data_IF_815579269637
#
_entry.id   IF_815579269637
#
_cell.length_a   1.000
_cell.length_b   1.000
_cell.length_c   1.000
_cell.angle_alpha   90.00
_cell.angle_beta   90.00
_cell.angle_gamma   90.00
#
_symmetry.space_group_name_H-M   'P 1'
#
loop_
_entity.id
_entity.type
_entity.pdbx_description
1 polymer ?
#
# COMPACT_ATOMS: atom_id res chain seq x y z
N UNK A 1 39.69 -7.10 -28.18
CA UNK A 1 39.77 -6.57 -27.16
C UNK A 1 37.82 -7.03 -27.01
N UNK A 2 37.63 -7.85 -25.57
CA UNK A 2 37.12 -8.84 -25.16
C UNK A 2 36.02 -7.51 -24.26
N UNK A 3 34.70 -6.30 -24.63
CA UNK A 3 34.34 -5.58 -24.14
C UNK A 3 33.55 -6.01 -22.92
N UNK A 4 33.59 -6.64 -21.61
CA UNK A 4 32.74 -6.99 -21.04
C UNK A 4 31.68 -5.97 -20.35
N UNK A 5 30.77 -5.44 -21.27
CA UNK A 5 29.37 -4.49 -20.61
C UNK A 5 28.95 -5.57 -19.25
N UNK A 6 29.37 -5.10 -18.40
CA UNK A 6 28.89 -5.25 -17.10
C UNK A 6 27.52 -4.63 -17.06
N UNK A 7 26.72 -5.48 -17.19
CA UNK A 7 25.05 -5.28 -17.37
C UNK A 7 25.10 -4.94 -15.54
N UNK A 8 25.03 -3.74 -15.52
CA UNK A 8 25.41 -3.33 -13.67
C UNK A 8 23.66 -3.68 -13.20
N UNK A 9 24.57 -4.10 -11.90
CA UNK A 9 22.89 -4.63 -11.48
C UNK A 9 21.66 -3.70 -11.26
N UNK A 10 20.53 -4.23 -11.29
CA UNK A 10 19.73 -3.39 -11.16
C UNK A 10 19.48 -1.94 -10.36
N UNK A 11 19.49 -1.55 -10.26
CA UNK A 11 19.45 -0.62 -8.74
C UNK A 11 18.73 -1.03 -7.56
N UNK A 12 19.26 -1.60 -6.25
CA UNK A 12 18.44 -2.44 -5.34
C UNK A 12 17.33 -1.50 -4.99
N UNK A 13 16.60 -2.46 -4.87
CA UNK A 13 15.17 -1.62 -4.53
C UNK A 13 14.72 -1.52 -3.19
N UNK A 14 14.74 0.00 -2.56
CA UNK A 14 15.06 0.43 -1.22
C UNK A 14 13.75 -0.44 -0.41
N UNK A 15 13.89 -0.10 0.90
CA UNK A 15 13.08 -0.74 1.40
C UNK A 15 12.03 0.33 2.21
N UNK A 16 10.67 0.31 2.11
CA UNK A 16 9.69 1.17 3.20
C UNK A 16 9.45 0.78 4.50
N UNK A 17 9.58 1.48 5.45
CA UNK A 17 8.65 1.24 6.48
C UNK A 17 7.49 1.51 5.89
N UNK A 18 6.02 0.44 6.45
CA UNK A 18 4.39 1.25 5.98
C UNK A 18 3.72 1.07 7.23
N UNK A 19 3.16 1.78 7.63
CA UNK A 19 2.66 1.86 9.13
C UNK A 19 1.00 1.95 8.75
N UNK A 20 0.35 1.47 9.56
CA UNK A 20 -1.35 1.16 9.41
C UNK A 20 -1.92 2.05 10.25
N UNK A 21 -2.64 2.90 10.39
CA UNK A 21 -3.35 3.29 11.52
C UNK A 21 -5.10 3.19 11.13
N UNK A 22 -5.66 3.08 12.27
CA UNK A 22 -7.51 2.70 11.54
C UNK A 22 -8.31 4.05 12.40
N UNK A 23 -8.63 4.57 11.76
CA UNK A 23 -10.02 6.15 12.38
C UNK A 23 -11.37 5.36 12.64
N UNK A 24 -11.21 3.81 12.43
CA UNK A 24 -12.89 3.15 13.02
C UNK A 24 -12.30 1.74 13.73
N UNK A 25 -13.59 1.26 14.20
CA UNK A 25 -13.17 -0.09 14.83
C UNK A 25 -13.46 -1.44 14.09
N UNK A 26 -13.91 -0.97 12.61
CA UNK A 26 -14.03 -1.71 11.97
C UNK A 26 -12.79 -2.09 10.86
N UNK A 27 -12.09 -1.16 10.97
CA UNK A 27 -11.22 -1.07 10.60
C UNK A 27 -10.84 -0.86 8.73
N UNK A 28 -12.12 0.35 8.31
CA UNK A 28 -12.72 0.47 6.77
C UNK A 28 -12.52 1.40 6.74
N UNK A 29 -11.56 2.42 7.98
CA UNK A 29 -11.07 3.67 7.51
C UNK A 29 -8.93 4.13 7.74
N UNK A 30 -8.37 3.68 6.86
CA UNK A 30 -7.01 3.96 7.41
C UNK A 30 -6.37 5.30 7.11
N UNK A 31 -5.25 5.42 7.46
CA UNK A 31 -4.42 6.40 7.45
C UNK A 31 -2.87 5.34 7.49
N UNK A 32 -3.13 5.53 5.83
CA UNK A 32 -1.45 4.67 5.60
C UNK A 32 0.00 6.05 5.39
N UNK A 33 1.07 5.63 6.36
CA UNK A 33 2.13 6.24 5.98
C UNK A 33 3.37 5.55 5.70
N UNK A 34 4.42 5.87 5.00
CA UNK A 34 5.93 5.75 4.57
C UNK A 34 6.44 6.31 4.73
N UNK A 35 7.76 5.12 5.13
CA UNK A 35 9.38 6.14 5.72
C UNK A 35 10.22 4.99 5.04
N UNK A 36 11.04 5.90 3.96
CA UNK A 36 12.08 5.12 3.44
C UNK A 36 13.57 5.20 4.91
N UNK A 37 14.04 4.00 4.25
CA UNK A 37 15.06 3.79 5.62
C UNK A 37 16.56 4.84 5.06
N UNK A 38 16.23 4.93 4.07
CA UNK A 38 17.46 6.24 3.83
C UNK A 38 16.65 7.75 3.69
N UNK A 39 17.53 8.85 4.15
CA UNK A 39 16.69 10.07 3.85
C UNK A 39 16.52 10.40 2.14
N UNK A 40 15.25 9.95 1.60
CA UNK A 40 15.38 10.21 0.41
C UNK A 40 13.85 10.49 0.27
N UNK A 41 13.37 11.11 -1.07
CA UNK A 41 12.33 11.69 -1.09
C UNK A 41 11.69 11.20 -2.54
N UNK A 42 10.58 10.43 -2.41
CA UNK A 42 9.57 10.03 -3.54
C UNK A 42 8.70 10.99 -3.89
N UNK A 43 8.36 11.08 -5.64
CA UNK A 43 7.21 11.70 -5.92
C UNK A 43 5.99 11.28 -6.01
N UNK A 44 5.95 9.82 -6.27
CA UNK A 44 4.80 9.03 -6.21
C UNK A 44 5.26 7.93 -5.58
N UNK A 45 3.73 6.95 -5.16
CA UNK A 45 3.83 6.13 -4.19
C UNK A 45 2.30 5.19 -4.84
N UNK A 46 2.03 4.51 -5.73
CA UNK A 46 1.15 3.43 -5.55
C UNK A 46 0.87 2.41 -4.66
N UNK A 47 -0.25 2.84 -3.62
CA UNK A 47 -0.64 1.80 -2.79
C UNK A 47 -1.86 0.68 -3.01
N UNK A 48 -1.14 -0.08 -2.75
CA UNK A 48 -2.33 -1.71 -2.83
C UNK A 48 -2.66 -2.21 -1.58
N UNK A 49 -4.20 -2.50 -1.40
CA UNK A 49 -4.20 -3.69 -0.66
C UNK A 49 -4.11 -5.13 -0.78
N UNK A 50 -3.29 -5.66 0.06
CA UNK A 50 -3.08 -7.30 -0.49
C UNK A 50 -3.95 -8.23 0.38
N UNK A 51 -4.05 -9.17 0.26
CA UNK A 51 -4.78 -10.48 0.43
C UNK A 51 -3.65 -11.86 0.12
N UNK A 52 -2.91 -11.90 0.80
CA UNK A 52 -1.69 -13.05 1.02
C UNK A 52 -1.11 -12.67 -0.52
N UNK A 53 -1.28 -13.33 -2.02
CA UNK A 53 -0.29 -12.89 -2.81
C UNK A 53 -1.05 -11.84 -4.10
N UNK A 54 -2.59 -11.99 -3.42
CA UNK A 54 -3.31 -10.69 -4.27
C UNK A 54 -3.14 -9.55 -4.23
N UNK A 55 -2.94 -8.44 -5.29
CA UNK A 55 -2.79 -7.16 -4.86
C UNK A 55 -3.66 -6.09 -5.53
N UNK A 56 -4.65 -5.53 -4.91
CA UNK A 56 -5.87 -4.80 -5.38
C UNK A 56 -5.15 -3.60 -5.08
N UNK A 57 -4.90 -2.31 -6.50
CA UNK A 57 -5.01 -0.92 -6.39
C UNK A 57 -5.67 -0.21 -6.03
N UNK A 58 -5.68 0.62 -5.21
CA UNK A 58 -6.55 1.62 -4.47
C UNK A 58 -6.04 3.18 -5.33
N UNK A 59 -4.73 3.29 -4.44
CA UNK A 59 -4.68 4.89 -5.42
C UNK A 59 -3.00 5.14 -5.59
N UNK A 60 -2.85 6.25 -6.26
CA UNK A 60 -1.73 7.40 -6.35
C UNK A 60 -1.57 8.20 -5.64
N UNK A 61 -0.69 8.42 -4.94
CA UNK A 61 -0.24 9.93 -4.07
C UNK A 61 0.87 10.53 -4.36
N UNK A 62 0.93 11.83 -4.88
CA UNK A 62 2.22 12.21 -5.56
C UNK A 62 2.17 13.19 -4.11
N UNK A 63 3.97 13.90 -4.37
CA UNK A 63 4.35 14.47 -3.50
C UNK A 63 4.18 14.53 -2.00
N UNK A 64 3.49 12.95 -1.49
CA UNK A 64 3.80 13.23 0.09
C UNK A 64 3.80 11.85 0.44
N UNK A 65 4.33 11.53 1.69
CA UNK A 65 4.47 10.06 2.85
C UNK A 65 3.54 9.65 3.32
N UNK A 66 2.09 9.65 2.76
CA UNK A 66 1.00 9.25 4.00
C UNK A 66 -0.15 9.26 2.97
N UNK A 67 -1.57 8.45 3.78
CA UNK A 67 -2.26 9.38 2.70
C UNK A 67 -3.95 8.51 3.91
N UNK A 68 -4.79 8.92 3.50
CA UNK A 68 -6.25 8.39 3.97
C UNK A 68 -7.11 7.56 3.29
N UNK A 69 -7.70 6.64 3.15
CA UNK A 69 -8.21 5.16 2.64
C UNK A 69 -9.38 4.82 3.17
N UNK A 70 -10.29 5.12 2.47
CA UNK A 70 -11.34 4.55 2.69
C UNK A 70 -12.07 2.75 2.20
N UNK A 71 -11.51 2.04 2.73
CA UNK A 71 -11.96 0.52 1.78
C UNK A 71 -13.29 -0.04 1.75
N UNK A 72 -13.73 -0.59 0.37
CA UNK A 72 -14.57 -0.48 -0.16
C UNK A 72 -15.80 -1.38 0.76
N UNK A 73 -16.73 -0.77 0.48
CA UNK A 73 -18.38 -1.82 1.54
C UNK A 73 -18.15 -2.92 1.80
N UNK A 74 -18.00 -3.92 0.61
CA UNK A 74 -17.90 -4.81 -0.61
C UNK A 74 -16.73 -5.94 -0.09
N UNK A 75 -15.68 -5.34 0.41
CA UNK A 75 -14.51 -6.09 0.74
C UNK A 75 -15.20 -6.78 1.88
N UNK A 76 -14.83 -8.11 1.88
CA UNK A 76 -14.85 -9.59 2.56
C UNK A 76 -14.52 -9.08 3.85
N UNK A 77 -14.74 -9.82 5.07
CA UNK A 77 -13.85 -9.84 6.03
C UNK A 77 -12.57 -10.67 5.81
N UNK A 78 -11.62 -10.50 6.33
CA UNK A 78 -10.23 -10.84 6.15
C UNK A 78 -9.31 -9.93 6.61
N UNK A 79 -7.90 -11.26 6.52
CA UNK A 79 -6.75 -10.81 6.90
C UNK A 79 -6.38 -9.73 6.07
N UNK A 80 -5.78 -8.48 5.77
CA UNK A 80 -5.15 -7.88 4.17
C UNK A 80 -4.13 -7.24 5.19
N UNK A 81 -3.27 -6.61 4.03
CA UNK A 81 -1.57 -5.46 4.43
C UNK A 81 -1.82 -4.42 3.60
N UNK A 82 -1.18 -3.36 3.27
CA UNK A 82 -0.83 -2.16 2.41
C UNK A 82 0.69 -2.66 1.75
N UNK A 83 0.75 -3.04 0.86
CA UNK A 83 1.90 -2.81 -0.25
C UNK A 83 1.76 -1.37 -0.80
N UNK A 84 3.04 -0.80 -0.24
CA UNK A 84 3.35 0.64 -0.99
C UNK A 84 4.51 0.58 -1.73
N UNK A 85 3.96 0.84 -3.36
CA UNK A 85 5.31 1.50 -4.46
C UNK A 85 5.59 2.56 -4.54
N UNK A 86 7.13 3.11 -4.34
CA UNK A 86 7.51 4.71 -4.29
C UNK A 86 8.41 4.87 -5.62
N UNK A 87 7.98 5.52 -6.20
CA UNK A 87 8.89 6.20 -7.52
C UNK A 87 9.47 7.41 -7.50
N UNK A 88 10.25 7.38 -7.73
CA UNK A 88 11.71 9.11 -7.84
C UNK A 88 11.14 9.51 -9.41
N UNK A 89 11.41 10.93 -9.53
CA UNK A 89 11.28 11.85 -10.41
C UNK A 89 11.09 11.13 -12.17
N UNK A 90 12.64 10.39 -11.98
CA UNK A 90 13.02 9.74 -13.51
C UNK A 90 12.56 8.42 -13.75
N UNK A 91 11.67 7.79 -12.18
CA UNK A 91 11.48 6.43 -12.68
C UNK A 91 9.83 6.00 -12.89
N UNK A 92 9.03 7.24 -12.75
CA UNK A 92 7.95 7.41 -13.02
C UNK A 92 7.33 6.58 -14.55
N UNK A 93 8.31 7.21 -15.72
CA UNK A 93 8.11 7.22 -16.75
C UNK A 93 8.36 5.92 -17.31
N UNK A 94 9.86 5.36 -17.06
CA UNK A 94 10.60 3.86 -17.06
C UNK A 94 9.92 2.71 -16.58
N UNK A 95 8.97 2.91 -15.92
CA UNK A 95 8.20 2.11 -15.02
C UNK A 95 9.21 1.64 -13.65
N UNK A 96 10.42 1.86 -13.49
CA UNK A 96 11.28 1.53 -12.50
C UNK A 96 11.00 1.98 -11.45
N UNK A 97 10.83 0.83 -10.41
CA UNK A 97 10.52 0.77 -8.88
C UNK A 97 11.18 0.98 -8.03
N UNK A 98 11.57 2.26 -7.16
CA UNK A 98 12.50 3.29 -6.41
C UNK A 98 13.06 2.22 -5.24
N UNK A 99 11.34 1.77 -4.40
CA UNK A 99 11.29 1.51 -3.24
C UNK A 99 9.79 0.88 -2.86
N UNK A 100 10.06 -0.01 -2.17
CA UNK A 100 8.95 -1.22 -1.78
C UNK A 100 8.43 -1.34 -0.25
N UNK A 101 7.42 -1.29 0.26
CA UNK A 101 7.35 -1.78 1.59
C UNK A 101 5.93 -2.48 2.06
N UNK A 102 5.85 -3.13 3.10
CA UNK A 102 4.70 -4.02 3.60
C UNK A 102 4.29 -3.84 4.66
N UNK A 103 3.06 -3.48 5.24
CA UNK A 103 2.80 -2.87 6.35
C UNK A 103 2.35 -4.52 7.25
N UNK A 104 2.66 -4.69 8.42
CA UNK A 104 2.01 -5.72 9.00
C UNK A 104 0.28 -6.11 8.83
N UNK A 105 -0.24 -7.28 9.03
CA UNK A 105 -1.23 -7.55 8.39
C UNK A 105 -2.18 -7.02 9.73
N UNK A 106 -3.51 -7.11 9.20
CA UNK A 106 -4.52 -6.34 10.07
C UNK A 106 -5.43 -7.01 9.44
N UNK A 107 -6.70 -7.20 10.70
CA UNK A 107 -8.34 -8.11 10.02
C UNK A 107 -9.36 -6.84 10.00
N UNK A 108 -10.24 -6.84 8.74
CA UNK A 108 -11.43 -6.17 7.91
C UNK A 108 -12.01 -7.26 8.64
N UNK A 109 -13.13 -6.37 9.65
CA UNK A 109 -14.39 -7.16 10.49
C UNK A 109 -15.58 -7.13 9.42
N UNK A 110 -16.11 -8.38 9.36
CA UNK A 110 -17.30 -7.82 8.28
C UNK A 110 -18.49 -6.69 8.32
N UNK A 111 -18.54 -5.93 7.18
CA UNK A 111 -19.28 -5.15 6.98
C UNK A 111 -20.90 -5.46 7.54
N UNK A 112 -20.98 -4.18 8.91
CA UNK A 112 -22.36 -5.30 9.56
C UNK A 112 -23.16 -4.74 8.46
N UNK A 113 -24.03 -5.25 7.61
CA UNK A 113 -25.53 -5.19 7.19
C UNK A 113 -25.86 -4.96 8.59
N UNK A 114 -26.78 -4.00 9.03
CA UNK A 114 -27.45 -3.90 10.13
C UNK A 114 -28.05 -4.91 10.02
N UNK A 115 -28.31 -5.65 11.51
CA UNK A 115 -29.07 -6.42 12.01
C UNK A 115 -30.56 -6.27 11.91
N UNK A 116 -31.29 -6.31 10.61
CA UNK A 116 -32.41 -5.73 10.71
C UNK A 116 -33.38 -6.72 11.79
N UNK A 117 -33.11 -5.98 12.35
CA UNK A 117 -33.61 -6.69 13.91
C UNK A 117 -35.30 -6.14 13.63
N UNK A 118 -36.08 -6.69 12.84
CA UNK A 118 -37.13 -7.15 12.41
C UNK A 118 -38.49 -7.81 13.84
N UNK A 119 -38.77 -6.72 14.48
CA UNK A 119 -39.53 -6.75 15.42
C UNK A 119 -40.83 -6.79 14.92
N UNK A 120 -41.28 -8.07 14.24
CA UNK A 120 -42.46 -8.68 14.09
C UNK A 120 -42.97 -8.88 15.30
N UNK A 121 -44.35 -8.03 16.43
CA UNK A 121 -45.51 -8.54 16.40
C UNK A 121 -46.62 -7.37 17.30
#
# INVERSE_FOLDING_TARGET
MKSHTELGEPPAIEALRVTVEFDDAAHRSLRVGWTPDAYRRFESARIFLVDGADRTYLRLVDWQDRTSIQLPEALPAGSYAIDVDAYGSASWGDGHLDARGRSDCFTVAPGGAESDSGSGD
#
